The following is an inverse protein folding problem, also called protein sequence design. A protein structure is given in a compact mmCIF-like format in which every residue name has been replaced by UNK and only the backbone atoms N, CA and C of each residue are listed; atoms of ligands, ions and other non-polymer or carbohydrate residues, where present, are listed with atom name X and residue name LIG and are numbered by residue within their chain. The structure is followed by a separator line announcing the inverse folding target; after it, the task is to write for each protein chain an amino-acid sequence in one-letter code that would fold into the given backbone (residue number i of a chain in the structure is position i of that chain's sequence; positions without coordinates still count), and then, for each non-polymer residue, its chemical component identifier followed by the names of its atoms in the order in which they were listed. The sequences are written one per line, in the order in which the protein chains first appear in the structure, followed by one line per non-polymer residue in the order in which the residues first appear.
data_IF_592700554239
#
_entry.id   IF_592700554239
#
_cell.length_a   1.000
_cell.length_b   1.000
_cell.length_c   1.000
_cell.angle_alpha   90.00
_cell.angle_beta   90.00
_cell.angle_gamma   90.00
#
_symmetry.space_group_name_H-M   'P 1'
#
loop_
_entity.id
_entity.type
_entity.pdbx_description
1 polymer ?
#
# COMPACT_ATOMS: atom_id res chain seq x y z
N UNK A 1 -1.65 48.73 38.43
CA UNK A 1 -0.48 48.21 37.70
C UNK A 1 -0.25 46.27 37.42
N UNK A 2 -1.53 46.24 36.32
CA UNK A 2 -1.67 44.47 36.34
C UNK A 2 0.06 43.74 36.24
N UNK A 3 -0.23 42.88 36.91
CA UNK A 3 0.90 41.94 37.08
C UNK A 3 0.77 41.00 35.88
N UNK A 4 1.49 40.74 34.84
CA UNK A 4 1.10 39.88 33.25
C UNK A 4 2.07 38.53 34.03
N UNK A 5 1.42 37.42 34.45
CA UNK A 5 2.13 36.01 34.23
C UNK A 5 2.42 35.27 33.23
N UNK A 6 3.67 35.14 32.86
CA UNK A 6 4.43 34.77 32.02
C UNK A 6 3.95 33.36 31.79
N UNK A 7 2.80 33.19 30.51
CA UNK A 7 3.06 31.88 30.30
C UNK A 7 4.05 31.36 29.96
N UNK A 8 4.25 29.82 30.14
CA UNK A 8 5.14 28.87 30.20
C UNK A 8 5.06 28.36 28.53
N UNK A 9 5.35 28.48 27.84
CA UNK A 9 5.39 27.62 26.42
C UNK A 9 6.05 26.53 26.83
N UNK A 10 5.38 25.14 27.11
CA UNK A 10 6.43 24.38 27.19
C UNK A 10 6.38 23.92 25.42
N UNK A 11 7.58 24.31 24.72
CA UNK A 11 7.99 23.57 23.65
C UNK A 11 7.97 22.33 23.79
N UNK A 12 7.58 21.30 22.95
CA UNK A 12 7.95 20.17 23.04
C UNK A 12 9.80 19.89 22.64
N UNK A 13 10.48 19.45 23.63
CA UNK A 13 11.88 19.38 23.54
C UNK A 13 11.91 17.54 22.57
N UNK A 14 12.16 17.55 21.63
CA UNK A 14 12.00 15.94 20.73
C UNK A 14 13.46 15.87 22.29
N UNK A 15 13.01 14.41 22.68
CA UNK A 15 14.16 13.95 23.37
C UNK A 15 15.27 13.30 22.76
N UNK A 16 16.40 13.28 22.88
CA UNK A 16 17.77 13.08 21.87
C UNK A 16 17.70 11.29 22.33
N UNK A 17 18.48 10.58 21.07
CA UNK A 17 18.40 8.94 20.80
C UNK A 17 18.29 8.57 22.38
N UNK A 18 19.60 8.86 22.87
CA UNK A 18 20.24 8.42 24.39
C UNK A 18 18.84 8.48 25.76
N UNK A 19 18.44 9.65 25.70
CA UNK A 19 17.24 9.90 26.26
C UNK A 19 15.89 8.97 25.96
N UNK A 20 15.56 8.77 24.77
CA UNK A 20 14.25 7.75 24.41
C UNK A 20 14.99 6.18 24.75
N UNK A 21 15.87 5.84 24.41
CA UNK A 21 16.37 4.51 25.07
C UNK A 21 16.62 4.63 26.57
N UNK A 22 17.11 5.21 27.04
CA UNK A 22 16.98 5.98 28.58
C UNK A 22 15.67 5.36 29.06
N UNK A 23 14.67 6.11 29.04
CA UNK A 23 12.80 6.09 28.70
C UNK A 23 12.50 4.37 28.43
N UNK A 24 13.29 3.95 27.47
CA UNK A 24 12.70 2.66 26.82
C UNK A 24 13.32 1.59 28.33
N UNK A 25 14.30 1.59 28.90
CA UNK A 25 15.28 0.71 29.51
C UNK A 25 14.54 1.02 31.17
N UNK A 26 14.19 2.37 31.23
CA UNK A 26 13.51 2.18 32.31
C UNK A 26 12.05 1.95 32.63
N UNK A 27 11.18 1.97 31.92
CA UNK A 27 9.78 1.47 31.62
C UNK A 27 9.75 -0.03 31.70
N UNK A 28 11.15 -1.13 30.83
CA UNK A 28 10.95 -2.22 30.98
C UNK A 28 11.70 -2.66 31.53
N UNK A 29 12.44 -2.29 32.82
CA UNK A 29 12.92 -2.75 34.50
C UNK A 29 11.46 -2.43 35.00
N UNK A 30 10.72 -1.10 35.56
CA UNK A 30 9.76 -0.59 36.39
C UNK A 30 8.36 -1.47 35.68
N UNK A 31 8.25 -1.34 34.69
CA UNK A 31 6.70 -1.65 34.52
C UNK A 31 6.33 -2.88 33.70
N UNK A 32 7.63 -3.82 33.06
CA UNK A 32 7.56 -4.66 32.19
C UNK A 32 7.46 -4.35 30.56
N UNK A 33 7.78 -5.13 29.56
CA UNK A 33 7.51 -5.53 28.18
C UNK A 33 6.19 -5.24 27.38
N UNK A 34 5.19 -5.26 28.23
CA UNK A 34 3.34 -4.83 27.40
C UNK A 34 4.06 -3.51 27.22
N UNK A 35 4.40 -2.34 28.96
CA UNK A 35 4.35 -1.32 28.49
C UNK A 35 5.30 -0.82 27.74
N UNK A 36 6.37 -1.21 27.44
CA UNK A 36 7.41 -0.98 25.94
C UNK A 36 6.69 -1.58 25.45
N UNK A 37 6.25 -2.23 24.85
CA UNK A 37 5.63 -2.32 23.89
C UNK A 37 4.04 -1.55 23.31
N UNK A 38 3.99 -0.78 24.05
CA UNK A 38 2.62 0.53 24.24
C UNK A 38 3.33 1.80 23.80
N UNK A 39 4.84 1.56 24.38
CA UNK A 39 5.48 3.28 24.09
C UNK A 39 6.14 2.88 22.60
N UNK A 40 6.29 1.95 22.55
CA UNK A 40 6.94 1.38 20.67
C UNK A 40 5.16 2.04 19.96
N UNK A 41 4.40 1.05 20.64
CA UNK A 41 3.37 1.66 18.96
C UNK A 41 2.86 3.06 19.46
N UNK A 42 3.47 3.94 20.49
CA UNK A 42 3.24 5.81 20.68
C UNK A 42 4.32 6.26 19.68
N UNK A 43 5.23 5.95 19.49
CA UNK A 43 6.02 6.39 18.63
C UNK A 43 5.87 6.13 16.71
N UNK A 44 4.76 4.73 16.77
CA UNK A 44 4.65 4.41 15.06
C UNK A 44 3.46 4.96 15.14
N UNK A 45 2.61 5.45 16.24
CA UNK A 45 1.15 6.18 15.74
C UNK A 45 1.68 7.91 15.79
N UNK A 46 2.53 8.35 16.19
CA UNK A 46 3.28 9.49 16.07
C UNK A 46 4.07 9.79 14.26
N UNK A 47 3.71 11.33 13.62
CA UNK A 47 3.60 11.52 12.53
C UNK A 47 5.20 12.12 12.50
N UNK A 48 6.03 12.81 13.41
CA UNK A 48 7.19 13.22 13.16
C UNK A 48 8.32 12.00 13.55
N UNK A 49 7.49 10.91 14.33
CA UNK A 49 9.04 9.49 14.28
C UNK A 49 9.08 9.37 12.46
N UNK A 50 7.87 9.15 11.54
CA UNK A 50 7.69 9.12 10.80
C UNK A 50 8.59 9.71 9.96
N UNK A 51 8.64 11.17 10.14
CA UNK A 51 9.03 11.63 8.96
C UNK A 51 10.34 11.88 9.34
N UNK A 52 11.18 11.96 10.77
CA UNK A 52 12.53 11.20 11.37
C UNK A 52 13.00 10.57 10.37
N UNK A 53 12.25 9.35 10.34
CA UNK A 53 12.67 7.66 9.94
C UNK A 53 13.04 7.58 8.60
N UNK A 54 11.88 8.56 7.62
CA UNK A 54 11.75 8.57 6.45
C UNK A 54 12.74 9.48 5.76
N UNK A 55 13.57 10.21 6.33
CA UNK A 55 14.18 11.70 5.72
C UNK A 55 15.21 11.20 4.60
N UNK A 56 15.13 9.90 4.62
CA UNK A 56 17.13 9.57 3.45
C UNK A 56 16.46 8.97 3.32
N UNK A 57 15.18 8.30 2.70
CA UNK A 57 14.59 7.27 2.38
C UNK A 57 14.06 7.69 0.44
N UNK A 58 14.60 6.57 -0.37
CA UNK A 58 14.10 6.89 -1.83
C UNK A 58 12.06 6.24 -1.64
N UNK A 59 11.50 8.05 -1.64
CA UNK A 59 9.80 7.49 -1.30
C UNK A 59 9.15 7.77 -2.20
N UNK A 60 9.51 7.85 -3.87
CA UNK A 60 8.88 8.42 -4.77
C UNK A 60 7.84 7.72 -5.63
N UNK A 61 8.27 6.10 -5.01
CA UNK A 61 7.19 4.85 -5.33
C UNK A 61 6.10 4.34 -4.05
N UNK A 62 6.42 4.91 -2.68
CA UNK A 62 6.08 4.73 -1.71
C UNK A 62 7.21 3.93 -0.60
N UNK A 63 6.24 3.89 0.18
CA UNK A 63 7.20 2.95 1.46
C UNK A 63 6.75 1.64 1.72
N UNK A 64 8.19 0.92 1.76
CA UNK A 64 7.97 -0.63 1.83
C UNK A 64 8.84 -0.90 3.25
N UNK A 65 8.37 -1.84 3.71
CA UNK A 65 8.50 -1.68 5.13
C UNK A 65 9.87 -3.37 5.17
N UNK A 66 9.57 -4.01 4.07
CA UNK A 66 10.17 -5.20 3.83
C UNK A 66 10.95 -5.54 2.24
N UNK A 67 11.96 -5.81 2.31
CA UNK A 67 12.55 -5.81 1.04
C UNK A 67 11.22 -6.45 -0.15
N UNK A 68 11.10 -5.61 -1.11
CA UNK A 68 10.11 -5.51 -2.65
C UNK A 68 10.35 -5.73 -3.87
N UNK A 69 9.94 -5.83 -5.03
CA UNK A 69 10.30 -5.70 -6.04
C UNK A 69 9.30 -4.97 -6.90
N UNK A 70 9.49 -4.17 -7.54
CA UNK A 70 8.75 -2.81 -8.09
C UNK A 70 8.74 -2.77 -9.79
N UNK A 71 8.27 -3.07 -10.77
CA UNK A 71 7.58 -2.61 -11.55
C UNK A 71 6.91 -1.93 -11.83
N UNK A 72 7.75 -0.50 -12.83
CA UNK A 72 6.93 0.87 -13.41
C UNK A 72 6.86 1.25 -14.28
N UNK A 73 5.35 1.15 -14.79
CA UNK A 73 5.19 0.97 -16.34
C UNK A 73 4.49 2.87 -16.64
N UNK A 74 5.08 3.16 -17.66
CA UNK A 74 4.91 4.53 -18.37
C UNK A 74 3.79 3.81 -19.26
N UNK A 75 2.61 4.69 -19.31
CA UNK A 75 1.79 3.73 -20.78
C UNK A 75 1.89 4.90 -22.00
N UNK A 76 2.55 6.39 -22.03
CA UNK A 76 2.49 7.39 -22.93
C UNK A 76 4.02 7.58 -23.37
N UNK A 77 4.61 6.86 -23.25
CA UNK A 77 5.84 7.12 -23.92
C UNK A 77 6.08 5.22 -23.99
N UNK A 78 5.34 4.42 -23.78
CA UNK A 78 5.30 3.11 -23.24
C UNK A 78 6.39 2.72 -23.03
N UNK A 79 6.98 2.65 -21.66
CA UNK A 79 8.39 1.99 -21.04
C UNK A 79 7.56 1.11 -20.12
N UNK A 80 9.38 -0.15 -19.40
CA UNK A 80 8.86 -0.61 -18.38
C UNK A 80 10.03 -0.50 -17.76
N UNK A 81 10.00 -0.15 -16.55
CA UNK A 81 11.46 -0.04 -15.37
C UNK A 81 11.38 -1.34 -14.51
N UNK A 82 12.51 -1.70 -13.72
CA UNK A 82 12.01 -2.92 -12.46
C UNK A 82 13.24 -2.21 -11.73
N UNK A 83 13.06 -2.34 -10.20
CA UNK A 83 13.72 -2.03 -9.28
C UNK A 83 13.28 -3.01 -8.03
N UNK A 84 14.61 -3.41 -7.37
CA UNK A 84 14.85 -3.82 -5.94
C UNK A 84 14.59 -3.00 -5.03
N UNK A 85 13.77 -3.21 -4.43
CA UNK A 85 13.74 -2.16 -2.59
C UNK A 85 13.95 -2.63 -2.12
N UNK A 86 15.15 -2.21 -1.10
CA UNK A 86 15.67 -2.61 0.53
C UNK A 86 15.78 -1.47 1.20
N UNK A 87 15.29 -1.73 2.68
CA UNK A 87 15.30 -0.45 3.57
C UNK A 87 14.97 0.65 2.51
N UNK A 88 14.12 0.99 1.97
CA UNK A 88 13.48 1.55 1.14
C UNK A 88 14.37 2.66 0.74
N UNK A 89 15.28 2.32 -0.38
CA UNK A 89 16.38 2.40 -1.10
C UNK A 89 15.85 1.79 -2.58
N UNK A 90 16.16 2.39 -3.79
CA UNK A 90 15.49 2.32 -4.46
C UNK A 90 16.93 1.61 -5.39
N UNK A 91 16.88 0.21 -6.07
CA UNK A 91 18.16 -0.11 -7.34
C UNK A 91 17.53 -0.06 -8.18
N UNK A 92 17.77 0.34 -9.34
CA UNK A 92 17.10 0.13 -10.43
C UNK A 92 17.89 -1.46 -11.17
N UNK A 93 17.21 -1.97 -11.86
CA UNK A 93 17.88 -2.87 -12.05
C UNK A 93 18.04 -3.01 -13.80
N UNK A 94 16.85 -2.58 -14.23
CA UNK A 94 16.86 -1.70 -16.00
C UNK A 94 15.20 -1.33 -16.01
N UNK A 95 15.66 -0.75 -17.66
CA UNK A 95 14.80 -0.06 -17.94
C UNK A 95 14.59 -0.44 -19.27
N UNK A 96 12.75 -0.67 -20.43
CA UNK A 96 13.34 -0.78 -21.86
C UNK A 96 12.07 0.27 -22.14
N UNK A 97 11.90 0.18 -23.83
CA UNK A 97 10.58 0.42 -24.32
C UNK A 97 9.54 -0.74 -23.85
N UNK A 98 8.57 -0.84 -23.77
CA UNK A 98 7.16 -1.88 -24.15
C UNK A 98 6.44 -1.55 -24.83
N UNK A 99 5.61 -2.53 -25.34
CA UNK A 99 4.27 -2.50 -25.94
C UNK A 99 3.10 -2.37 -24.66
N UNK A 100 2.27 -1.60 -25.25
CA UNK A 100 0.68 -1.14 -24.09
C UNK A 100 -0.38 -1.72 -25.25
N UNK A 101 -1.43 -1.68 -24.51
CA UNK A 101 -2.76 -1.32 -24.66
C UNK A 101 -3.22 0.00 -25.83
N UNK A 102 -3.46 -0.31 -26.71
CA UNK A 102 -4.12 0.82 -27.92
C UNK A 102 -4.68 1.82 -27.38
N UNK A 103 -5.66 1.51 -26.33
CA UNK A 103 -6.53 2.40 -25.54
C UNK A 103 -5.99 3.50 -24.50
N UNK A 104 -5.89 4.90 -24.50
CA UNK A 104 -5.70 5.39 -23.85
C UNK A 104 -6.97 5.25 -22.70
N UNK A 105 -5.93 5.56 -21.53
CA UNK A 105 -6.79 6.31 -20.26
C UNK A 105 -6.91 4.64 -19.61
N UNK A 106 -8.16 4.92 -19.03
CA UNK A 106 -8.73 3.35 -17.92
C UNK A 106 -9.29 2.75 -18.95
N UNK A 107 -8.55 1.27 -18.07
CA UNK A 107 -9.21 -0.35 -18.48
C UNK A 107 -10.32 -0.47 -17.81
N UNK A 108 -11.69 -0.32 -18.32
CA UNK A 108 -13.38 -0.57 -17.55
C UNK A 108 -13.95 -1.06 -17.92
N UNK A 109 -13.77 -2.14 -19.21
CA UNK A 109 -14.76 -3.02 -19.64
C UNK A 109 -13.47 -4.19 -20.68
N UNK A 110 -14.19 -6.22 -20.42
CA UNK A 110 -13.77 -6.45 -20.82
C UNK A 110 -13.66 -6.06 -22.25
N UNK A 111 -12.07 -6.73 -22.99
CA UNK A 111 -12.14 -6.25 -24.93
C UNK A 111 -11.77 -4.75 -25.17
N UNK A 112 -11.72 -3.87 -23.99
CA UNK A 112 -11.66 -2.55 -24.36
C UNK A 112 -9.98 -2.04 -24.65
N UNK A 113 -9.36 -3.00 -24.42
CA UNK A 113 -8.16 -3.12 -25.44
C UNK A 113 -6.91 -1.66 -24.49
N UNK A 114 -7.13 -1.77 -23.49
CA UNK A 114 -6.48 -0.60 -22.75
C UNK A 114 -5.76 -1.47 -21.53
N UNK A 115 -4.29 -1.12 -21.63
CA UNK A 115 -3.62 -1.47 -20.23
C UNK A 115 -4.02 -0.59 -19.01
N UNK A 116 -4.28 -1.04 -17.73
CA UNK A 116 -5.22 -0.59 -16.66
C UNK A 116 -3.82 0.47 -16.26
N UNK A 117 -4.69 1.27 -15.44
CA UNK A 117 -3.94 2.56 -14.79
C UNK A 117 -4.10 2.27 -12.97
N UNK A 118 -2.92 2.50 -12.19
CA UNK A 118 -2.85 1.83 -10.53
C UNK A 118 -1.83 1.17 -10.53
N UNK A 119 -2.17 0.56 -8.84
CA UNK A 119 -1.43 -0.62 -8.73
C UNK A 119 -2.06 -1.78 -8.51
N UNK A 120 -1.09 -2.67 -9.35
CA UNK A 120 -1.12 -4.22 -9.70
C UNK A 120 -0.31 -5.09 -8.29
N UNK A 121 -0.22 -6.18 -8.70
CA UNK A 121 0.51 -7.68 -7.82
C UNK A 121 0.82 -8.32 -9.05
N UNK A 122 2.21 -8.75 -9.40
CA UNK A 122 2.38 -9.92 -9.85
C UNK A 122 2.21 -11.37 -8.91
N UNK A 123 1.08 -11.72 -9.68
CA UNK A 123 0.37 -13.18 -8.81
C UNK A 123 1.03 -14.51 -8.82
N UNK A 124 1.81 -14.37 -10.19
CA UNK A 124 2.58 -15.87 -10.82
C UNK A 124 3.05 -15.49 -11.99
N UNK A 125 3.83 -16.43 -12.30
CA UNK A 125 4.80 -16.68 -13.69
C UNK A 125 3.96 -17.89 -14.45
N UNK A 126 4.14 -17.72 -15.39
CA UNK A 126 3.89 -18.67 -16.62
C UNK A 126 4.33 -18.76 -17.03
N UNK A 127 4.37 -20.21 -18.26
CA UNK A 127 5.53 -20.32 -18.81
C UNK A 127 4.86 -21.78 -19.64
N UNK A 128 5.31 -22.17 -21.10
CA UNK A 128 4.77 -23.18 -21.77
C UNK A 128 3.32 -22.54 -22.15
N UNK A 129 3.40 -20.95 -22.63
CA UNK A 129 3.01 -20.25 -23.42
C UNK A 129 2.70 -20.67 -24.99
N UNK A 130 1.55 -19.94 -25.65
CA UNK A 130 1.77 -19.41 -27.55
C UNK A 130 3.15 -18.65 -27.63
N UNK A 131 3.79 -19.31 -28.31
CA UNK A 131 4.87 -18.52 -28.99
C UNK A 131 4.65 -16.75 -28.64
N UNK A 132 3.72 -16.41 -29.10
CA UNK A 132 3.25 -14.94 -29.39
C UNK A 132 3.66 -14.54 -27.77
N UNK A 133 3.82 -14.84 -26.85
CA UNK A 133 3.68 -14.39 -25.71
C UNK A 133 5.32 -14.41 -25.00
N UNK A 134 6.12 -14.51 -25.66
CA UNK A 134 7.73 -15.11 -25.91
C UNK A 134 7.54 -16.26 -24.75
N UNK A 135 8.79 -15.70 -23.60
CA UNK A 135 9.81 -16.60 -22.95
C UNK A 135 8.57 -16.95 -21.47
N UNK A 136 8.20 -16.11 -21.14
CA UNK A 136 7.47 -16.05 -19.95
C UNK A 136 6.10 -15.29 -20.06
N UNK A 137 5.06 -15.19 -18.80
CA UNK A 137 4.09 -14.30 -18.76
C UNK A 137 4.31 -13.80 -16.91
N UNK A 138 4.00 -12.73 -16.41
CA UNK A 138 4.07 -12.40 -15.35
C UNK A 138 2.56 -11.95 -15.05
N UNK A 139 1.70 -12.68 -14.25
CA UNK A 139 0.43 -12.22 -14.45
C UNK A 139 0.52 -10.83 -13.26
N UNK A 140 -0.81 -10.17 -13.83
CA UNK A 140 -1.18 -8.92 -12.59
C UNK A 140 -2.91 -9.74 -12.20
N UNK A 141 -3.04 -9.05 -10.87
CA UNK A 141 -3.98 -9.29 -10.05
C UNK A 141 -5.32 -8.42 -11.10
N UNK A 142 -5.51 -7.74 -12.13
CA UNK A 142 -6.35 -6.83 -12.50
C UNK A 142 -7.42 -7.77 -13.28
N UNK A 143 -8.86 -7.67 -12.74
CA UNK A 143 -9.24 -6.47 -11.90
C UNK A 143 -9.15 -6.11 -10.31
N UNK A 144 -7.79 -5.29 -9.92
CA UNK A 144 -7.51 -5.29 -8.47
C UNK A 144 -9.06 -4.97 -7.37
N UNK A 145 -8.96 -4.76 -6.24
CA UNK A 145 -10.14 -4.32 -5.52
C UNK A 145 -10.53 -3.58 -5.54
N UNK A 146 -10.06 -2.29 -6.07
CA UNK A 146 -10.09 -0.74 -6.69
C UNK A 146 -11.33 -1.02 -7.29
N UNK A 147 -10.41 -1.96 -8.68
CA UNK A 147 -11.19 -1.58 -9.94
C UNK A 147 -12.55 -2.66 -9.96
N UNK A 148 -12.64 -3.65 -9.08
CA UNK A 148 -13.44 -4.73 -8.77
C UNK A 148 -14.80 -3.84 -7.88
N UNK A 149 -14.60 -3.11 -6.80
CA UNK A 149 -15.41 -2.17 -6.65
C UNK A 149 -16.01 -1.00 -7.47
N UNK A 150 -15.18 -0.66 -8.38
CA UNK A 150 -15.67 0.22 -9.51
C UNK A 150 -16.50 -0.48 -10.43
N UNK A 151 -15.95 -1.62 -10.16
CA UNK A 151 -17.17 -2.46 -11.26
C UNK A 151 -16.78 -2.75 -12.54
N UNK A 152 -14.92 -2.33 -12.63
CA UNK A 152 -14.56 -2.65 -13.78
C UNK A 152 -14.73 -4.18 -14.44
N UNK A 153 -14.07 -4.31 -15.29
CA UNK A 153 -14.08 -5.93 -15.58
C UNK A 153 -12.81 -6.59 -16.87
N UNK A 154 -13.41 -7.65 -17.27
CA UNK A 154 -11.86 -8.12 -18.14
C UNK A 154 -10.71 -9.23 -17.34
N UNK A 155 -9.97 -9.53 -17.77
CA UNK A 155 -9.36 -10.20 -17.31
C UNK A 155 -7.33 -10.46 -18.08
N UNK A 156 -6.37 -11.20 -18.14
CA UNK A 156 -5.82 -11.23 -18.66
C UNK A 156 -4.56 -10.36 -18.66
N UNK A 157 -4.19 -9.60 -18.35
CA UNK A 157 -3.41 -8.36 -17.89
C UNK A 157 -1.66 -8.80 -17.71
N UNK A 158 -1.12 -9.53 -18.76
CA UNK A 158 -0.01 -9.77 -18.19
C UNK A 158 1.12 -9.10 -18.27
N UNK A 159 2.24 -8.93 -18.09
CA UNK A 159 4.00 -8.84 -17.98
C UNK A 159 4.70 -9.90 -18.98
N UNK A 160 4.49 -9.52 -20.49
CA UNK A 160 5.18 -10.90 -20.88
C UNK A 160 6.15 -10.52 -21.63
N UNK A 161 6.49 -11.48 -23.32
CA UNK A 161 7.70 -11.44 -23.69
C UNK A 161 7.22 -11.10 -25.38
N UNK A 162 8.50 -10.90 -26.27
CA UNK A 162 8.26 -10.65 -27.85
C UNK A 162 8.02 -11.95 -28.14
N UNK A 163 6.79 -12.11 -29.62
CA UNK A 163 6.75 -12.96 -30.35
C UNK A 163 8.32 -14.21 -30.80
N UNK A 164 8.59 -15.35 -30.46
CA UNK A 164 9.49 -15.56 -30.18
C UNK A 164 9.85 -16.72 -31.60
N UNK A 165 8.52 -16.31 -32.94
CA UNK A 165 9.51 -16.30 -34.17
C UNK A 165 9.08 -15.72 -34.79
N UNK A 166 9.72 -14.27 -34.28
CA UNK A 166 10.62 -13.18 -34.56
C UNK A 166 9.79 -11.99 -35.10
N UNK A 167 8.05 -12.43 -35.17
CA UNK A 167 7.45 -10.85 -35.55
C UNK A 167 7.49 -10.17 -34.85
N UNK A 168 7.00 -8.96 -35.30
CA UNK A 168 7.50 -7.84 -34.39
C UNK A 168 5.79 -6.62 -35.61
N UNK A 169 5.25 -7.21 -35.76
CA UNK A 169 4.03 -6.48 -36.94
C UNK A 169 3.60 -5.73 -35.73
N UNK A 170 3.09 -6.09 -34.35
CA UNK A 170 2.05 -5.12 -34.20
C UNK A 170 2.12 -4.16 -33.15
N UNK A 171 1.95 -3.04 -33.00
CA UNK A 171 2.66 -1.67 -32.66
C UNK A 171 2.14 -1.85 -31.13
N UNK A 172 0.68 -2.05 -30.95
CA UNK A 172 0.21 -2.68 -29.49
C UNK A 172 -0.71 -3.64 -29.05
N UNK A 173 -0.78 -3.89 -27.80
CA UNK A 173 -1.02 -5.33 -27.36
C UNK A 173 -2.60 -5.19 -27.35
N UNK A 174 -2.97 -5.64 -26.77
CA UNK A 174 -4.77 -6.18 -26.20
C UNK A 174 -5.06 -5.36 -24.64
N UNK A 175 -4.01 -4.90 -23.77
CA UNK A 175 -3.84 -4.18 -22.92
C UNK A 175 -2.12 -4.88 -22.12
N UNK A 176 -1.37 -6.00 -22.72
CA UNK A 176 -0.65 -6.26 -21.70
C UNK A 176 0.60 -5.82 -21.93
N UNK A 177 1.87 -5.70 -21.42
CA UNK A 177 2.66 -5.54 -21.36
C UNK A 177 3.81 -5.94 -21.88
N UNK A 178 4.18 -5.93 -23.40
CA UNK A 178 4.92 -6.60 -23.93
C UNK A 178 6.62 -5.78 -23.92
N UNK A 179 7.40 -6.65 -23.09
CA UNK A 179 9.57 -6.45 -23.44
C UNK A 179 10.02 -7.55 -24.46
N UNK A 180 11.34 -6.90 -24.53
CA UNK A 180 12.02 -7.97 -25.04
C UNK A 180 12.48 -9.26 -24.06
N UNK A 181 12.33 -10.57 -24.91
CA UNK A 181 12.53 -11.83 -24.10
C UNK A 181 13.93 -11.72 -22.92
N UNK A 182 15.03 -11.58 -23.73
CA UNK A 182 15.90 -11.59 -22.82
C UNK A 182 16.40 -10.84 -21.44
N UNK A 183 15.32 -9.76 -21.70
CA UNK A 183 15.64 -8.67 -20.83
C UNK A 183 14.42 -9.23 -19.43
N UNK A 184 13.30 -9.34 -19.86
CA UNK A 184 12.57 -10.18 -19.65
C UNK A 184 12.84 -11.24 -18.17
N UNK A 185 13.80 -12.17 -19.19
CA UNK A 185 14.29 -13.42 -18.74
C UNK A 185 15.20 -13.13 -17.58
N UNK A 186 16.05 -11.69 -17.81
CA UNK A 186 16.99 -11.15 -16.75
C UNK A 186 16.37 -10.74 -15.19
N UNK A 187 14.81 -10.39 -15.38
CA UNK A 187 13.81 -9.87 -14.55
C UNK A 187 13.17 -11.31 -13.52
N UNK A 188 13.27 -12.19 -14.51
CA UNK A 188 12.66 -13.48 -13.59
C UNK A 188 14.15 -14.17 -13.05
N UNK A 189 15.24 -14.26 -13.27
CA UNK A 189 16.48 -14.69 -12.32
C UNK A 189 16.63 -13.61 -11.17
N UNK A 190 16.13 -12.28 -11.19
CA UNK A 190 16.39 -11.63 -10.21
C UNK A 190 15.07 -11.81 -9.17
N UNK A 191 13.64 -11.57 -10.02
CA UNK A 191 12.63 -11.90 -8.84
C UNK A 191 12.48 -13.60 -7.91
N UNK A 192 13.04 -14.75 -8.81
CA UNK A 192 13.53 -15.98 -7.65
C UNK A 192 12.33 -16.50 -7.66
N UNK A 193 10.77 -16.03 -8.23
CA UNK A 193 9.93 -16.26 -7.78
C UNK A 193 9.13 -15.58 -6.71
N UNK A 194 9.68 -14.67 -6.18
CA UNK A 194 9.15 -13.67 -5.25
C UNK A 194 8.03 -12.60 -6.14
N UNK A 195 7.13 -12.21 -5.21
CA UNK A 195 6.17 -11.30 -5.58
C UNK A 195 6.75 -9.96 -5.93
N UNK A 196 5.77 -9.15 -6.99
CA UNK A 196 6.04 -7.66 -7.04
C UNK A 196 4.94 -6.99 -7.14
N UNK A 197 5.00 -5.57 -7.59
CA UNK A 197 4.55 -4.51 -7.25
C UNK A 197 4.16 -4.12 -8.66
N UNK A 198 3.37 -3.67 -9.15
CA UNK A 198 3.63 -2.82 -10.29
C UNK A 198 2.49 -1.61 -10.23
N UNK A 199 3.29 -0.53 -10.66
CA UNK A 199 2.69 0.94 -10.76
C UNK A 199 2.60 1.12 -12.34
N UNK A 200 1.41 1.77 -12.94
CA UNK A 200 1.12 1.79 -14.10
C UNK A 200 0.38 3.44 -14.23
N UNK A 201 1.49 3.98 -15.10
CA UNK A 201 0.67 5.82 -14.91
C UNK A 201 0.45 5.96 -16.33
N UNK A 202 0.07 7.20 -16.41
CA UNK A 202 -0.29 8.01 -17.66
C UNK A 202 0.21 9.25 -17.84
N UNK A 203 1.47 9.56 -18.86
CA UNK A 203 1.74 11.06 -18.97
C UNK A 203 2.55 11.21 -17.66
N UNK A 204 1.86 11.41 -16.57
CA UNK A 204 3.09 12.27 -15.93
C UNK A 204 2.57 11.08 -14.15
N UNK A 205 3.78 10.82 -13.76
CA UNK A 205 3.63 10.18 -12.56
C UNK A 205 4.15 11.41 -11.51
N UNK A 206 3.02 11.30 -10.38
CA UNK A 206 2.80 12.23 -9.13
C UNK A 206 3.16 11.38 -7.96
N UNK A 207 4.92 11.39 -7.42
CA UNK A 207 5.33 10.42 -6.65
C UNK A 207 4.54 10.77 -5.54
N UNK A 208 5.00 9.58 -4.47
CA UNK A 208 4.56 9.94 -3.24
C UNK A 208 5.60 11.22 -2.34
N UNK A 209 5.15 11.63 -1.67
CA UNK A 209 5.74 12.59 -0.57
C UNK A 209 6.11 11.63 0.56
N UNK A 210 7.43 12.13 1.54
CA UNK A 210 7.46 11.84 3.18
C UNK A 210 6.61 12.13 3.90
N UNK A 211 5.91 13.46 3.87
CA UNK A 211 5.07 13.72 4.44
C UNK A 211 3.43 13.18 4.31
N UNK A 212 3.04 12.99 3.02
CA UNK A 212 2.33 12.13 3.04
C UNK A 212 2.34 10.30 3.53
N UNK A 213 3.16 9.85 3.10
CA UNK A 213 3.66 8.88 3.81
C UNK A 213 3.77 8.60 5.48
N UNK A 214 4.68 9.35 6.09
CA UNK A 214 4.23 9.70 7.60
C UNK A 214 2.84 10.07 7.51
N UNK A 215 2.14 11.03 7.17
CA UNK A 215 0.57 11.11 8.15
C UNK A 215 -0.23 9.75 7.56
N UNK A 216 -0.18 8.87 6.49
CA UNK A 216 -0.76 7.31 6.00
C UNK A 216 -0.36 6.91 7.32
N UNK A 217 1.23 6.46 7.58
CA UNK A 217 1.72 5.71 8.45
C UNK A 217 1.11 6.10 9.98
N UNK A 218 1.69 7.33 10.34
CA UNK A 218 0.94 7.35 11.47
C UNK A 218 -0.92 7.17 11.92
N UNK A 219 -1.03 7.65 10.98
CA UNK A 219 -3.17 7.29 11.08
C UNK A 219 -2.84 5.76 10.85
N UNK A 220 -2.13 4.76 10.07
CA UNK A 220 -2.86 3.36 10.27
C UNK A 220 -2.40 2.84 11.59
N UNK A 221 -1.31 3.23 12.25
CA UNK A 221 -1.07 3.15 13.58
C UNK A 221 -1.98 3.53 14.59
N UNK A 222 -2.85 4.43 14.40
CA UNK A 222 -3.33 5.72 15.13
C UNK A 222 -4.76 4.54 15.18
N UNK A 223 -5.27 4.32 13.94
CA UNK A 223 -6.33 3.50 13.19
C UNK A 223 -6.53 1.98 14.12
N UNK A 224 -5.37 1.48 13.99
CA UNK A 224 -4.81 0.11 14.54
C UNK A 224 -4.97 0.57 16.19
N UNK A 225 -5.02 1.29 16.97
CA UNK A 225 -5.18 1.35 18.29
C UNK A 225 -6.19 1.83 18.67
N UNK A 226 -7.05 2.62 18.20
CA UNK A 226 -8.33 2.86 18.25
C UNK A 226 -9.25 1.61 18.21
N UNK A 227 -9.10 0.60 16.81
CA UNK A 227 -9.68 -0.31 16.78
C UNK A 227 -9.33 -1.35 17.96
N UNK A 228 -8.27 -1.31 18.70
CA UNK A 228 -7.91 -2.78 19.13
C UNK A 228 -8.42 -2.44 20.94
N UNK A 229 -8.09 -1.03 21.05
CA UNK A 229 -8.73 -0.65 22.54
C UNK A 229 -10.31 0.15 22.74
N UNK A 230 -11.02 -0.24 20.86
CA UNK A 230 -12.22 -0.15 21.11
C UNK A 230 -12.80 0.95 21.31
N UNK A 231 -12.17 2.11 20.93
CA UNK A 231 -12.72 3.62 20.92
C UNK A 231 -13.30 3.84 19.27
N UNK A 232 -14.52 3.39 19.32
CA UNK A 232 -15.55 3.29 18.12
C UNK A 232 -15.42 4.82 17.57
N UNK A 233 -15.69 5.67 18.16
CA UNK A 233 -16.22 6.92 17.44
C UNK A 233 -14.44 7.74 16.73
N UNK A 234 -13.22 7.28 17.61
CA UNK A 234 -12.20 7.41 17.14
C UNK A 234 -11.52 6.88 15.81
N UNK A 235 -12.03 5.56 16.09
CA UNK A 235 -11.86 4.18 14.67
C UNK A 235 -12.60 5.11 13.47
N UNK A 236 -14.13 5.37 13.84
CA UNK A 236 -15.27 5.56 12.54
C UNK A 236 -14.52 6.75 11.46
N UNK A 237 -13.62 8.20 12.72
CA UNK A 237 -13.15 9.34 11.92
C UNK A 237 -12.33 8.77 10.79
N UNK A 238 -11.41 7.48 10.98
CA UNK A 238 -10.67 7.54 9.55
C UNK A 238 -11.49 6.98 8.47
N UNK A 239 -12.95 6.79 8.76
CA UNK A 239 -13.62 6.64 7.21
C UNK A 239 -13.97 7.19 6.79
N UNK A 240 -13.68 7.87 5.37
CA UNK A 240 -14.72 8.49 4.61
C UNK A 240 -15.85 8.14 4.34
N UNK A 241 -16.84 9.36 4.31
CA UNK A 241 -18.45 9.26 3.94
C UNK A 241 -18.78 8.37 2.58
N UNK A 242 -17.75 8.12 1.61
CA UNK A 242 -18.30 7.27 0.69
C UNK A 242 -17.32 5.95 0.49
N UNK A 243 -16.68 5.32 1.58
CA UNK A 243 -16.26 3.90 2.00
C UNK A 243 -17.39 3.05 1.36
N UNK A 244 -16.70 2.11 0.73
CA UNK A 244 -17.32 0.88 0.19
C UNK A 244 -16.30 -0.29 0.88
N UNK A 245 -16.58 -1.28 2.17
CA UNK A 245 -15.97 -2.64 1.89
C UNK A 245 -16.05 -3.27 0.48
N UNK A 246 -14.69 -4.48 0.80
CA UNK A 246 -14.52 -5.72 -0.24
C UNK A 246 -16.32 -6.20 -0.83
N UNK A 247 -16.75 -6.41 0.21
CA UNK A 247 -18.02 -6.95 -0.12
C UNK A 247 -19.35 -6.34 -0.39
N UNK A 248 -19.32 -4.92 -0.37
CA UNK A 248 -19.74 -3.93 -1.53
C UNK A 248 -20.71 -2.99 -0.26
N UNK A 249 -20.23 -3.74 1.04
CA UNK A 249 -20.81 -2.52 2.22
C UNK A 249 -20.63 -1.29 2.72
N UNK A 250 -21.53 -0.07 2.35
CA UNK A 250 -21.43 1.39 2.18
C UNK A 250 -21.39 1.77 3.71
N UNK A 251 -20.51 2.71 4.01
CA UNK A 251 -20.48 3.75 5.37
C UNK A 251 -21.77 3.18 6.07
N UNK A 252 -22.50 3.93 6.55
CA UNK A 252 -23.83 3.92 7.17
C UNK A 252 -23.57 2.52 7.45
N UNK A 253 -24.06 1.19 7.04
CA UNK A 253 -23.84 0.25 6.96
C UNK A 253 -22.87 -0.28 7.82
N UNK A 254 -21.77 -0.19 7.72
CA UNK A 254 -20.50 -0.50 8.07
C UNK A 254 -20.34 0.43 9.36
N UNK A 255 -20.84 1.25 9.73
CA UNK A 255 -20.75 2.01 11.05
C UNK A 255 -21.86 1.70 12.31
N UNK A 256 -22.89 1.21 11.22
CA UNK A 256 -24.06 0.50 12.44
C UNK A 256 -23.56 -0.86 12.97
N UNK A 257 -22.67 -1.52 11.61
CA UNK A 257 -22.06 -2.74 12.28
C UNK A 257 -21.05 -2.76 13.18
N UNK A 258 -20.42 -1.91 13.21
CA UNK A 258 -19.06 -2.04 14.03
C UNK A 258 -19.46 -1.65 15.48
N UNK A 259 -20.40 -0.25 15.43
CA UNK A 259 -21.25 0.19 16.23
C UNK A 259 -21.29 -0.87 17.30
N UNK A 260 -21.97 -2.27 16.92
CA UNK A 260 -22.63 -3.33 17.34
C UNK A 260 -21.26 -4.09 18.10
N UNK A 261 -21.04 -4.34 16.84
CA UNK A 261 -18.86 -4.82 17.47
C UNK A 261 -18.48 -4.44 18.70
N UNK A 262 -18.09 -3.02 18.43
CA UNK A 262 -17.52 -2.19 19.77
C UNK A 262 -18.41 -1.99 21.25
N UNK A 263 -19.43 -2.42 21.18
CA UNK A 263 -20.11 -1.88 22.29
C UNK A 263 -20.08 -3.28 23.11
N UNK A 264 -19.45 -4.46 22.48
CA UNK A 264 -19.37 -5.78 23.23
C UNK A 264 -17.82 -5.90 23.83
N UNK A 265 -17.01 -4.87 23.94
CA UNK A 265 -15.77 -4.12 24.68
C UNK A 265 -14.94 -5.45 24.36
N UNK A 266 -15.00 -6.48 23.56
CA UNK A 266 -14.10 -7.58 23.08
C UNK A 266 -12.42 -6.97 23.37
N UNK A 267 -11.44 -7.69 24.41
CA UNK A 267 -10.10 -7.46 24.16
C UNK A 267 -9.50 -7.71 23.14
N UNK A 268 -8.90 -7.23 21.73
CA UNK A 268 -8.47 -7.39 21.39
C UNK A 268 -6.53 -7.17 20.58
N UNK A 269 -6.12 -8.17 20.18
CA UNK A 269 -4.63 -7.98 20.08
C UNK A 269 -4.39 -7.82 18.53
N UNK A 270 -3.82 -6.56 17.93
CA UNK A 270 -3.43 -6.66 16.23
C UNK A 270 -2.66 -6.07 16.04
N UNK A 271 -1.75 -6.78 15.34
CA UNK A 271 -0.31 -6.70 15.11
C UNK A 271 0.03 -6.79 13.47
N UNK A 272 0.63 -5.65 12.79
CA UNK A 272 0.84 -5.35 11.30
C UNK A 272 2.07 -5.90 10.85
N UNK A 273 2.45 -6.69 10.04
CA UNK A 273 3.62 -6.67 9.41
C UNK A 273 3.59 -6.86 7.77
N UNK A 274 4.88 -6.57 7.49
CA UNK A 274 5.15 -6.43 5.87
C UNK A 274 4.32 -5.20 5.35
N UNK A 275 4.10 -3.98 6.02
CA UNK A 275 3.24 -2.99 5.08
C UNK A 275 3.93 -2.09 4.42
N UNK A 276 3.35 -1.73 2.83
CA UNK A 276 3.70 -1.17 2.26
C UNK A 276 2.23 0.07 2.09
N UNK A 277 2.96 0.82 1.17
CA UNK A 277 2.20 1.86 1.38
C UNK A 277 2.67 2.67 -0.29
N UNK A 278 2.05 2.79 -1.21
CA UNK A 278 2.11 2.88 -2.95
C UNK A 278 1.30 3.98 -3.06
N UNK A 279 1.47 5.16 -3.61
CA UNK A 279 0.85 6.02 -4.53
C UNK A 279 -0.33 5.53 -5.67
N UNK A 280 -1.39 5.52 -5.95
CA UNK A 280 -2.36 4.99 -6.36
C UNK A 280 -2.37 5.97 -7.89
N UNK A 281 -1.83 5.96 -8.83
CA UNK A 281 -2.17 6.72 -10.32
C UNK A 281 -3.67 6.86 -10.68
N UNK A 282 -4.68 7.65 -10.80
CA UNK A 282 -5.82 7.80 -11.40
C UNK A 282 -6.39 8.98 -12.14
N UNK A 283 -6.70 8.61 -12.90
CA UNK A 283 -7.69 8.91 -14.00
C UNK A 283 -7.91 10.59 -13.47
N UNK A 284 -8.41 11.00 -12.00
CA UNK A 284 -8.34 12.21 -11.70
C UNK A 284 -7.42 12.79 -10.97
N UNK A 285 -6.23 12.31 -10.90
CA UNK A 285 -5.05 13.14 -9.99
C UNK A 285 -5.14 13.60 -8.42
N UNK A 286 -6.25 12.60 -8.25
CA UNK A 286 -6.53 12.45 -6.56
C UNK A 286 -5.50 11.85 -5.44
N UNK A 287 -4.88 12.24 -4.93
CA UNK A 287 -4.05 11.42 -4.10
C UNK A 287 -4.34 10.34 -3.30
N UNK A 288 -4.43 9.18 -4.22
CA UNK A 288 -4.97 8.11 -3.53
C UNK A 288 -3.62 6.87 -3.30
N UNK A 289 -3.84 6.16 -2.21
CA UNK A 289 -2.60 5.23 -1.89
C UNK A 289 -2.81 3.98 -1.63
N UNK A 290 -2.30 3.44 -2.02
CA UNK A 290 -2.56 1.72 -1.90
C UNK A 290 -1.92 0.95 -0.63
N UNK A 291 -2.59 0.43 0.32
CA UNK A 291 -1.84 0.00 1.58
C UNK A 291 -1.94 -1.65 1.52
N UNK A 292 -1.04 -2.02 1.84
CA UNK A 292 -1.22 -3.32 2.04
C UNK A 292 -0.08 -3.86 3.03
N UNK A 293 -0.65 -4.63 4.03
CA UNK A 293 0.00 -5.37 5.34
C UNK A 293 -0.43 -6.88 5.46
N UNK A 294 0.06 -7.86 6.40
CA UNK A 294 -0.18 -8.60 6.69
C UNK A 294 -0.99 -8.18 8.42
N UNK A 295 -2.06 -9.15 8.95
CA UNK A 295 -2.40 -9.00 9.74
C UNK A 295 -2.76 -10.16 11.13
N UNK A 296 -2.11 -9.93 11.98
CA UNK A 296 -2.51 -11.12 12.95
C UNK A 296 -3.54 -10.35 13.95
N UNK A 297 -4.88 -11.15 13.71
CA UNK A 297 -5.59 -10.70 14.82
C UNK A 297 -6.20 -11.28 15.96
N UNK A 298 -6.59 -11.42 17.30
CA UNK A 298 -6.62 -12.03 18.41
C UNK A 298 -7.86 -11.22 19.12
N UNK A 299 -9.23 -11.64 19.12
CA UNK A 299 -9.93 -11.30 20.05
C UNK A 299 -10.26 -12.43 21.31
N UNK A 300 -10.52 -11.94 22.50
CA UNK A 300 -10.85 -12.66 23.84
C UNK A 300 -12.26 -12.41 24.46
N UNK A 301 -13.11 -13.46 24.99
CA UNK A 301 -14.23 -13.47 26.04
C UNK A 301 -13.65 -13.75 26.88
N UNK A 302 -13.88 -13.03 28.57
CA UNK A 302 -13.44 -13.52 29.62
C UNK A 302 -11.97 -14.18 29.57
N UNK A 303 -11.36 -13.42 28.97
CA UNK A 303 -9.54 -14.10 29.18
C UNK A 303 -9.12 -15.19 28.17
N UNK A 304 -10.49 -15.63 27.85
CA UNK A 304 -10.14 -16.64 26.47
C UNK A 304 -10.14 -16.40 25.59
N UNK A 305 -9.52 -16.57 24.33
CA UNK A 305 -9.47 -16.54 23.07
C UNK A 305 -10.91 -16.73 22.40
N UNK A 306 -11.16 -16.20 21.71
CA UNK A 306 -12.49 -16.04 21.06
C UNK A 306 -12.31 -16.25 19.32
N UNK A 307 -11.80 -15.60 18.99
CA UNK A 307 -11.12 -15.02 17.59
C UNK A 307 -9.62 -15.45 17.40
N UNK A 308 -9.11 -15.42 15.92
CA UNK A 308 -7.90 -15.57 15.67
C UNK A 308 -8.21 -14.94 14.15
N UNK A 309 -7.42 -14.51 13.99
CA UNK A 309 -6.99 -14.97 12.04
C UNK A 309 -5.66 -13.90 11.36
N UNK A 310 -5.29 -14.70 10.74
CA UNK A 310 -4.05 -14.39 9.80
C UNK A 310 -4.38 -14.04 8.39
N UNK A 311 -4.57 -12.69 8.03
CA UNK A 311 -4.88 -12.16 6.58
C UNK A 311 -4.04 -11.06 6.19
N UNK A 312 -3.87 -11.16 4.72
CA UNK A 312 -3.59 -10.19 4.00
C UNK A 312 -4.57 -9.13 4.12
N UNK A 313 -4.06 -7.30 4.16
CA UNK A 313 -5.53 -6.44 4.29
C UNK A 313 -5.01 -5.51 3.27
N UNK A 314 -5.67 -5.35 3.02
CA UNK A 314 -5.81 -3.64 1.96
C UNK A 314 -7.13 -3.03 2.05
N UNK A 315 -5.82 -1.74 1.83
CA UNK A 315 -6.90 -0.56 2.29
C UNK A 315 -6.44 0.34 0.80
N UNK A 316 -7.54 1.46 0.64
CA UNK A 316 -7.20 2.54 -0.48
C UNK A 316 -7.62 3.53 0.08
N UNK A 317 -6.70 4.77 0.52
CA UNK A 317 -6.33 6.03 1.32
C UNK A 317 -6.70 7.15 0.32
N UNK A 318 -7.44 8.11 0.65
CA UNK A 318 -7.62 8.89 -0.18
C UNK A 318 -7.07 10.51 0.77
N UNK A 319 -5.80 10.82 0.41
CA UNK A 319 -5.50 12.38 1.04
C UNK A 319 -6.25 13.27 0.47
N UNK A 320 -7.36 14.23 1.35
CA UNK A 320 -8.06 15.66 0.95
C UNK A 320 -7.90 16.73 2.03
N UNK A 321 -7.89 17.31 1.82
CA UNK A 321 -7.60 18.46 2.57
C UNK A 321 -6.61 18.32 3.77
N UNK A 322 -5.72 17.73 3.46
CA UNK A 322 -4.16 17.90 4.68
C UNK A 322 -4.77 16.66 5.22
N UNK A 323 -5.91 15.64 5.37
CA UNK A 323 -6.46 14.52 6.09
C UNK A 323 -6.63 12.97 5.27
N UNK A 324 -6.22 12.25 5.64
CA UNK A 324 -6.11 10.85 5.35
C UNK A 324 -7.19 10.08 5.60
N UNK A 325 -8.70 9.61 4.91
CA UNK A 325 -9.52 8.54 5.13
C UNK A 325 -9.09 7.41 3.86
N UNK A 326 -9.88 6.39 4.72
CA UNK A 326 -10.29 5.27 4.14
C UNK A 326 -11.32 5.01 2.98
N UNK A 327 -11.30 5.03 2.08
CA UNK A 327 -12.28 5.07 0.59
C UNK A 327 -12.98 3.26 0.35
N UNK A 328 -12.00 2.64 1.37
CA UNK A 328 -12.06 1.35 0.66
C UNK A 328 -11.00 0.14 1.88
N UNK A 329 -11.80 -0.91 2.02
CA UNK A 329 -10.84 -2.03 3.01
C UNK A 329 -11.68 -3.33 2.54
N UNK A 330 -10.40 -4.28 3.07
CA UNK A 330 -10.94 -5.48 2.65
C UNK A 330 -9.72 -6.37 3.75
#
# INVERSE_FOLDING_TARGET
MKKVLPALLMGFVGLNADERLLEIMHLYQKQGLEVVGQKLDSYLADKSFWAEELQNKDTDFGYYQNKQFLFVADKSKPSLEFYEIDNNMLKKINSSKALVGSKKGDKTLEGDLATPIGVYRITQKLEHLDQYYGVLAFVTNYPNLYDTLKKRTGHGIWVHGMPLNGDRNELNTKGCIAIENPLLSSYDKVLKGEKAFLITYENKFFPSTKEELSMILSSLFQWKEAWARGDFERYMRFYNPNFTRYDGMKFNAFKEYKKRVFAKNEKKNIAFYSINVIPYPNSQNKRLFYVVFDQDYKAYQQNKLSYRSNSQKELYIEIENNQASIIMEK
#
